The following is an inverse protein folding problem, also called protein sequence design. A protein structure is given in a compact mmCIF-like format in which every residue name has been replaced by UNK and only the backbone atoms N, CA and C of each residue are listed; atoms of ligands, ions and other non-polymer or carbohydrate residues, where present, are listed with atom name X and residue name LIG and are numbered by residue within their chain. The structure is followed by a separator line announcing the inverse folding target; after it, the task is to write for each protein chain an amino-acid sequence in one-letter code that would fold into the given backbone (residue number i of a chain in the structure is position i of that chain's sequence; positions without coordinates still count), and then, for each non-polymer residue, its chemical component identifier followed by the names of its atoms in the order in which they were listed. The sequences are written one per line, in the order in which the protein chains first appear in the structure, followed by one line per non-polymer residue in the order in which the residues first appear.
data_IF_266511457170
#
_entry.id   IF_266511457170
#
_cell.length_a   1.000
_cell.length_b   1.000
_cell.length_c   1.000
_cell.angle_alpha   90.00
_cell.angle_beta   90.00
_cell.angle_gamma   90.00
#
_symmetry.space_group_name_H-M   'P 1'
#
loop_
_entity.id
_entity.type
_entity.pdbx_description
1 polymer ?
#
# COMPACT_ATOMS: atom_id res chain seq x y z
N UNK A 1 -5.93 -14.94 -2.29
CA UNK A 1 -5.17 -13.70 -1.89
C UNK A 1 -5.84 -13.07 -0.89
N UNK A 2 -4.86 -12.58 -0.12
CA UNK A 2 -5.61 -11.17 0.80
C UNK A 2 -5.28 -10.16 0.12
N UNK A 3 -6.29 -9.33 -0.31
CA UNK A 3 -6.56 -8.74 -0.96
C UNK A 3 -7.57 -6.95 -1.03
N UNK A 4 -7.10 -6.25 -0.66
CA UNK A 4 -7.85 -4.80 0.00
C UNK A 4 -8.78 -4.07 -1.66
N UNK A 5 -9.56 -3.50 -1.42
CA UNK A 5 -10.16 -2.84 -2.88
C UNK A 5 -10.60 -1.73 -2.19
N UNK A 6 -10.26 -0.20 -2.81
CA UNK A 6 -10.34 0.69 -2.63
C UNK A 6 -10.04 1.96 -3.90
N UNK A 7 -10.90 3.31 -4.14
CA UNK A 7 -10.95 4.31 -5.41
C UNK A 7 -9.19 4.69 -5.21
N UNK A 8 -8.56 4.16 -6.31
CA UNK A 8 -7.51 5.36 -6.46
C UNK A 8 -7.11 5.63 -7.91
N UNK A 9 -7.15 6.74 -8.37
CA UNK A 9 -7.00 7.72 -9.50
C UNK A 9 -8.35 7.97 -9.92
N UNK A 10 -8.51 6.86 -11.28
CA UNK A 10 -9.74 6.64 -11.97
C UNK A 10 -10.78 5.46 -11.56
N UNK A 11 -10.53 4.92 -10.90
CA UNK A 11 -11.27 3.47 -10.68
C UNK A 11 -11.09 2.64 -9.06
N UNK A 12 -11.61 2.18 -9.02
CA UNK A 12 -12.14 0.97 -7.73
C UNK A 12 -10.86 -0.24 -8.28
N UNK A 13 -9.49 -0.59 -7.41
CA UNK A 13 -8.62 -1.48 -7.55
C UNK A 13 -7.91 -2.19 -6.65
N UNK A 14 -7.74 -3.18 -6.83
CA UNK A 14 -7.27 -4.40 -6.20
C UNK A 14 -6.06 -3.97 -5.69
N UNK A 15 -5.81 -4.24 -4.56
CA UNK A 15 -4.03 -4.03 -3.83
C UNK A 15 -3.91 -5.48 -3.40
N UNK A 16 -3.18 -5.82 -3.31
CA UNK A 16 -2.43 -7.35 -2.89
C UNK A 16 -1.01 -6.86 -2.52
N UNK A 17 -0.57 -7.43 -1.28
CA UNK A 17 0.93 -7.77 -1.13
C UNK A 17 0.86 -9.42 -0.76
N UNK A 18 1.43 -9.80 -1.85
CA UNK A 18 2.06 -11.50 -2.01
C UNK A 18 2.82 -11.29 -0.92
N UNK A 19 3.51 -12.60 -1.26
CA UNK A 19 5.16 -12.77 -0.15
C UNK A 19 6.11 -12.14 -0.68
N UNK A 20 6.09 -12.45 -2.46
CA UNK A 20 7.00 -11.53 -3.43
C UNK A 20 6.88 -9.82 -2.92
N UNK A 21 5.74 -9.31 -3.00
CA UNK A 21 6.03 -7.96 -2.72
C UNK A 21 6.04 -7.46 -1.52
N UNK A 22 5.66 -8.46 -0.66
CA UNK A 22 6.74 -8.32 1.21
C UNK A 22 7.83 -8.30 1.32
N UNK A 23 8.32 -9.69 0.49
CA UNK A 23 9.87 -9.59 0.32
C UNK A 23 10.62 -8.08 -0.25
N UNK A 24 9.99 -7.94 -1.75
CA UNK A 24 10.38 -6.67 -1.83
C UNK A 24 9.88 -5.32 -1.46
N UNK A 25 8.98 -4.83 -0.32
CA UNK A 25 8.77 -3.91 0.39
C UNK A 25 10.26 -3.85 1.49
N UNK A 26 10.18 -5.10 2.10
CA UNK A 26 11.52 -5.08 3.14
C UNK A 26 12.80 -5.16 2.83
N UNK A 27 13.03 -4.78 1.25
CA UNK A 27 14.04 -5.05 0.64
C UNK A 27 14.27 -3.21 0.45
N UNK A 28 13.39 -2.58 -0.13
CA UNK A 28 13.08 -1.07 -0.25
C UNK A 28 13.11 -0.26 0.80
N UNK A 29 12.54 -1.00 2.09
CA UNK A 29 12.27 0.09 3.40
C UNK A 29 13.60 -0.20 4.20
N UNK A 30 14.26 -1.09 3.89
CA UNK A 30 15.71 -1.67 5.04
C UNK A 30 14.81 -2.29 6.17
N UNK A 31 13.35 -2.95 6.14
CA UNK A 31 12.68 -3.34 7.34
C UNK A 31 11.87 -4.19 7.29
N UNK A 32 11.53 -5.17 8.11
CA UNK A 32 10.41 -6.40 7.93
C UNK A 32 9.65 -5.60 8.53
N UNK A 33 8.48 -6.38 7.61
CA UNK A 33 7.31 -6.01 7.39
C UNK A 33 6.33 -5.40 8.75
N UNK A 34 6.50 -5.99 10.29
CA UNK A 34 6.28 -6.07 10.89
C UNK A 34 6.25 -4.88 11.44
N UNK A 35 7.90 -4.52 11.61
CA UNK A 35 7.99 -2.84 11.71
C UNK A 35 7.27 -1.91 10.80
N UNK A 36 7.49 -2.06 9.98
CA UNK A 36 7.06 -1.06 8.51
C UNK A 36 5.27 -1.43 9.07
N UNK A 37 4.35 -2.31 9.47
CA UNK A 37 3.40 -2.23 9.95
C UNK A 37 3.47 -1.32 11.60
N UNK A 38 3.84 -1.34 12.03
CA UNK A 38 3.93 -0.68 13.44
C UNK A 38 4.09 1.01 13.66
N UNK A 39 4.94 1.13 11.96
CA UNK A 39 5.56 2.32 11.86
C UNK A 39 4.60 3.00 11.28
N UNK A 40 3.49 2.74 10.50
CA UNK A 40 2.28 3.39 9.87
C UNK A 40 1.02 3.53 11.14
N UNK A 41 0.83 2.31 11.62
CA UNK A 41 0.19 2.79 12.52
C UNK A 41 0.87 3.71 13.73
N UNK A 42 1.81 4.02 14.27
CA UNK A 42 2.28 5.07 14.97
C UNK A 42 2.98 6.03 14.36
N UNK A 43 2.44 6.50 13.18
CA UNK A 43 2.90 7.73 11.90
C UNK A 43 4.11 8.33 12.16
N UNK A 44 5.34 6.87 12.55
CA UNK A 44 6.62 6.92 12.73
C UNK A 44 7.19 6.75 11.02
N UNK A 45 6.51 6.61 9.51
CA UNK A 45 6.71 6.23 8.74
C UNK A 45 7.89 7.07 7.76
N UNK A 46 8.38 6.76 7.29
CA UNK A 46 9.14 7.62 5.62
C UNK A 46 7.49 7.95 4.64
N UNK A 47 8.05 8.91 4.07
CA UNK A 47 6.96 8.86 2.97
C UNK A 47 7.09 8.74 1.56
N UNK A 48 8.23 7.74 1.89
CA UNK A 48 8.41 6.46 0.84
C UNK A 48 7.84 5.43 1.05
N UNK A 49 7.68 5.12 2.21
CA UNK A 49 7.02 3.83 2.42
C UNK A 49 5.24 3.72 2.22
N UNK A 50 5.17 4.88 1.83
CA UNK A 50 3.35 4.71 2.07
C UNK A 50 3.25 5.04 0.03
N UNK A 51 4.38 5.04 -0.73
CA UNK A 51 4.36 5.29 -2.17
C UNK A 51 5.17 3.89 -2.65
N UNK A 52 5.66 3.20 -1.95
CA UNK A 52 6.23 1.69 -2.09
C UNK A 52 5.01 0.30 -1.60
N UNK A 53 4.21 0.91 -0.57
CA UNK A 53 2.89 0.06 0.01
C UNK A 53 2.17 0.13 -0.97
N UNK A 54 1.91 1.20 -1.54
CA UNK A 54 0.28 1.46 -2.60
C UNK A 54 1.25 1.22 -4.11
N UNK A 55 2.15 1.41 -4.22
CA UNK A 55 2.78 0.70 -5.50
C UNK A 55 2.76 -1.02 -6.08
N UNK A 56 3.62 -1.40 -4.70
CA UNK A 56 3.27 -3.05 -4.62
C UNK A 56 2.00 -3.56 -4.60
N UNK A 57 1.03 -3.18 -3.56
CA UNK A 57 0.11 -3.68 -3.61
C UNK A 57 -0.55 -3.45 -4.71
N UNK A 58 -0.59 -2.49 -5.57
CA UNK A 58 -1.26 -2.13 -7.11
C UNK A 58 -0.61 -3.32 -7.83
N UNK A 59 0.49 -3.53 -7.98
CA UNK A 59 1.77 -4.85 -8.51
C UNK A 59 0.74 -6.13 -8.43
N UNK A 60 0.49 -6.53 -7.00
CA UNK A 60 0.64 -7.99 -6.40
C UNK A 60 -1.70 -8.23 -7.29
N UNK A 61 -2.05 -6.78 -6.94
CA UNK A 61 -3.47 -6.88 -7.44
C UNK A 61 -3.71 -7.00 -9.11
N UNK A 62 -2.63 -7.05 -9.78
CA UNK A 62 -2.57 -7.42 -11.44
C UNK A 62 -2.11 -5.87 -12.42
N UNK A 63 -2.00 -4.70 -11.19
CA UNK A 63 -1.95 -3.58 -11.97
C UNK A 63 -0.21 -4.00 -12.72
N UNK A 64 -0.05 -3.93 -13.88
CA UNK A 64 1.66 -3.62 -14.24
C UNK A 64 2.05 -2.34 -13.95
N UNK A 65 3.58 -3.23 -12.99
CA UNK A 65 4.62 -2.10 -13.10
C UNK A 65 4.74 -0.70 -13.32
N UNK A 66 4.68 -0.65 -14.50
CA UNK A 66 5.07 0.90 -15.39
C UNK A 66 3.39 1.85 -15.00
N UNK A 67 2.54 1.14 -14.90
CA UNK A 67 1.30 1.97 -14.62
C UNK A 67 1.29 2.25 -12.96
N UNK A 68 1.45 1.26 -12.30
CA UNK A 68 1.65 1.46 -11.11
C UNK A 68 2.11 2.71 -10.21
N UNK A 69 3.58 2.34 -11.04
CA UNK A 69 4.47 3.69 -10.89
C UNK A 69 3.50 5.18 -11.49
N UNK A 70 3.04 5.22 -12.50
CA UNK A 70 2.37 6.37 -13.38
C UNK A 70 1.36 6.63 -12.18
N UNK A 71 0.35 5.51 -11.35
CA UNK A 71 -0.69 5.61 -10.57
C UNK A 71 -0.18 6.50 -9.59
N UNK A 72 0.86 5.82 -8.66
CA UNK A 72 2.01 6.55 -7.73
C UNK A 72 1.90 7.68 -7.89
N UNK A 73 3.12 7.79 -8.62
CA UNK A 73 3.42 9.30 -9.04
C UNK A 73 2.37 10.28 -9.32
N UNK A 74 1.25 9.99 -10.09
CA UNK A 74 -0.04 11.34 -10.02
C UNK A 74 -0.58 11.51 -8.50
N UNK A 75 -1.10 9.97 -8.07
CA UNK A 75 -2.21 10.41 -7.17
C UNK A 75 -1.64 10.01 -5.82
N UNK A 76 -0.09 9.58 -5.48
CA UNK A 76 0.32 9.83 -4.37
C UNK A 76 1.38 10.25 -3.88
N UNK A 77 2.00 10.80 -4.86
CA UNK A 77 3.50 11.75 -4.36
C UNK A 77 3.00 13.33 -4.71
N UNK A 78 3.57 13.63 -3.70
CA UNK A 78 3.55 15.17 -3.60
C UNK A 78 1.99 15.68 -3.86
N UNK A 79 0.74 15.04 -1.89
CA UNK A 79 -0.03 15.22 -2.29
C UNK A 79 -0.33 15.24 -0.34
N UNK A 80 -1.26 15.82 -0.02
CA UNK A 80 -1.35 15.89 1.61
C UNK A 80 -1.10 14.33 2.40
N UNK A 81 0.01 14.43 3.59
CA UNK A 81 0.15 12.53 3.84
C UNK A 81 -1.33 12.37 4.07
N UNK A 82 -2.08 13.18 4.78
CA UNK A 82 -3.30 12.66 5.64
C UNK A 82 -4.29 12.01 4.27
N UNK A 83 -4.25 12.18 3.22
CA UNK A 83 -5.10 11.47 2.12
C UNK A 83 -4.41 10.19 1.54
N UNK A 84 -2.95 10.11 1.74
CA UNK A 84 -2.43 8.72 1.01
C UNK A 84 -2.11 7.99 2.03
N UNK A 85 -1.87 8.67 3.66
CA UNK A 85 -1.60 7.47 4.91
C UNK A 85 -2.75 6.38 4.69
N UNK A 86 -4.13 6.89 4.74
CA UNK A 86 -5.21 5.82 5.25
C UNK A 86 -5.35 4.64 4.33
N UNK A 87 -4.75 4.79 2.66
CA UNK A 87 -5.00 3.54 1.89
C UNK A 87 -3.62 2.58 2.17
N UNK A 88 -2.20 3.64 2.48
CA UNK A 88 -1.96 2.54 2.34
C UNK A 88 -1.39 1.41 3.78
N UNK A 89 -2.05 2.44 4.35
CA UNK A 89 -2.70 1.67 6.04
C UNK A 89 -3.32 0.11 5.76
N UNK A 90 -4.56 0.69 4.82
CA UNK A 90 -4.84 -0.22 4.68
C UNK A 90 -4.82 -1.63 3.94
N UNK A 91 -4.19 -1.15 2.84
CA UNK A 91 -3.15 -2.57 2.00
C UNK A 91 -2.43 -3.00 3.09
N UNK A 92 -2.11 -2.63 4.22
CA UNK A 92 -0.52 -3.37 4.50
C UNK A 92 -1.38 -4.04 5.78
N UNK A 93 -2.51 -3.39 6.31
CA UNK A 93 -3.42 -4.04 7.66
C UNK A 93 -4.20 -5.55 6.83
N UNK A 94 -4.25 -5.21 5.82
CA UNK A 94 -5.24 -6.15 4.81
C UNK A 94 -4.26 -7.42 5.19
N UNK A 95 -3.12 -6.97 4.92
CA UNK A 95 -1.64 -8.66 4.30
C UNK A 95 -1.60 -8.99 5.92
N UNK A 96 -1.51 -7.70 6.94
CA UNK A 96 -1.42 -8.52 8.37
C UNK A 96 -2.42 -8.77 9.20
N UNK A 97 -4.03 -8.02 9.07
CA UNK A 97 -4.97 -9.15 9.51
C UNK A 97 -5.84 -10.28 8.50
N UNK A 98 -5.79 -10.23 7.43
CA UNK A 98 -6.78 -10.88 6.76
C UNK A 98 -7.95 -9.64 5.92
N UNK A 99 -8.58 -10.45 4.98
CA UNK A 99 -9.34 -9.11 4.45
C UNK A 99 -10.52 -8.54 4.73
N UNK A 100 -11.29 -9.35 5.65
CA UNK A 100 -12.70 -8.97 6.17
C UNK A 100 -12.51 -8.05 7.32
N UNK A 101 -11.82 -7.27 7.53
CA UNK A 101 -11.23 -6.34 8.95
C UNK A 101 -11.31 -4.89 7.62
N UNK A 102 -10.67 -4.96 6.76
CA UNK A 102 -10.48 -3.69 6.22
C UNK A 102 -11.34 -3.22 5.13
N UNK A 103 -12.16 -2.65 5.60
CA UNK A 103 -13.46 -1.96 4.90
C UNK A 103 -12.58 -0.12 4.80
N UNK A 104 -12.26 0.36 4.54
CA UNK A 104 -12.15 1.58 4.02
C UNK A 104 -13.15 1.99 3.39
N UNK A 105 -13.98 3.02 4.75
CA UNK A 105 -15.10 4.06 4.56
C UNK A 105 -14.75 5.44 3.92
N UNK A 106 -14.72 5.06 2.74
CA UNK A 106 -13.94 6.57 1.49
C UNK A 106 -14.59 7.61 1.45
#
# INVERSE_FOLDING_TARGET
MITATAFFGDKERPFTLSDDMVTELEAKTETGIGVLYQRLLGQAFKLADLAEVIRLGLIGGGTRPEEADRLVSTYARNRPVAEVLPLATAILAARWLGADEVQADG
#
